data_IF_155388809522
#
_entry.id   IF_155388809522
#
_cell.length_a   1.000
_cell.length_b   1.000
_cell.length_c   1.000
_cell.angle_alpha   90.00
_cell.angle_beta   90.00
_cell.angle_gamma   90.00
#
_symmetry.space_group_name_H-M   'P 1'
#
loop_
_entity.id
_entity.type
_entity.pdbx_description
1 polymer ?
#
# COMPACT_ATOMS: atom_id res chain seq x y z
N UNK A 1 41.41 16.40 44.98
CA UNK A 1 41.81 16.71 43.47
C UNK A 1 42.48 16.04 43.07
N UNK A 2 41.93 15.43 42.20
CA UNK A 2 42.95 15.39 40.39
C UNK A 2 41.53 15.60 39.47
N UNK A 3 41.90 16.22 38.52
CA UNK A 3 41.48 16.87 37.57
C UNK A 3 40.64 15.82 36.53
N UNK A 4 39.46 16.96 35.76
CA UNK A 4 38.76 16.32 35.26
C UNK A 4 39.03 17.31 33.17
N UNK A 5 39.98 16.18 33.12
CA UNK A 5 40.03 16.71 31.34
C UNK A 5 39.76 15.70 30.39
N UNK A 6 38.83 15.73 30.11
CA UNK A 6 37.90 14.23 28.99
C UNK A 6 37.05 14.69 28.39
N UNK A 7 35.98 16.17 28.60
CA UNK A 7 34.65 16.56 28.06
C UNK A 7 34.34 17.11 27.03
N UNK A 8 36.15 17.92 26.12
CA UNK A 8 36.27 18.94 24.91
C UNK A 8 36.31 18.10 23.87
N UNK A 9 37.42 16.92 23.61
CA UNK A 9 37.28 16.42 22.42
C UNK A 9 36.61 15.75 21.75
N UNK A 10 35.62 14.89 22.03
CA UNK A 10 34.46 14.30 22.02
C UNK A 10 33.57 14.76 20.98
N UNK A 11 33.38 15.91 21.33
CA UNK A 11 32.11 16.77 20.61
C UNK A 11 32.49 17.26 19.91
N UNK A 12 33.69 17.89 19.55
CA UNK A 12 34.48 18.88 18.46
C UNK A 12 34.46 17.55 17.21
N UNK A 13 35.08 16.63 17.38
CA UNK A 13 35.16 15.34 16.36
C UNK A 13 33.71 14.75 15.75
N UNK A 14 32.54 14.75 16.30
CA UNK A 14 31.26 14.48 16.18
C UNK A 14 30.70 15.39 15.09
N UNK A 15 30.88 16.43 15.61
CA UNK A 15 30.83 17.57 15.00
C UNK A 15 31.41 18.15 13.19
N UNK A 16 32.47 17.38 13.29
CA UNK A 16 33.53 17.03 12.32
C UNK A 16 33.27 16.04 11.45
N UNK A 17 33.02 14.96 11.67
CA UNK A 17 31.65 14.11 11.10
C UNK A 17 30.91 14.20 10.30
N UNK A 18 29.37 14.86 11.31
CA UNK A 18 28.46 15.30 10.81
C UNK A 18 28.92 15.91 9.59
N UNK A 19 29.50 17.37 9.83
CA UNK A 19 29.72 18.43 8.61
C UNK A 19 30.49 17.88 7.19
N UNK A 20 31.80 16.92 7.54
CA UNK A 20 32.16 15.94 6.50
C UNK A 20 31.15 15.45 5.65
N UNK A 21 30.23 14.48 6.52
CA UNK A 21 29.54 13.99 5.62
C UNK A 21 28.31 14.51 5.08
N UNK A 22 27.65 15.74 5.68
CA UNK A 22 27.13 16.73 5.00
C UNK A 22 27.68 17.13 3.67
N UNK A 23 28.79 17.34 3.64
CA UNK A 23 29.56 18.05 2.94
C UNK A 23 29.78 17.17 1.55
N UNK A 24 30.12 15.83 2.18
CA UNK A 24 30.06 15.07 1.36
C UNK A 24 28.67 14.72 0.40
N UNK A 25 27.69 14.78 1.21
CA UNK A 25 26.41 14.68 -0.01
C UNK A 25 26.13 15.54 -0.53
N UNK A 26 26.54 16.54 -0.26
CA UNK A 26 25.85 17.92 -1.45
C UNK A 26 27.26 17.97 -2.73
N UNK A 27 28.10 17.07 -2.74
CA UNK A 27 28.64 17.18 -3.56
C UNK A 27 28.07 15.83 -4.29
N UNK A 28 27.70 14.58 -3.72
CA UNK A 28 27.55 13.73 -4.67
C UNK A 28 25.59 14.08 -5.05
N UNK A 29 25.23 14.74 -5.02
CA UNK A 29 24.00 15.67 -5.46
C UNK A 29 24.15 16.58 -6.56
N UNK A 30 25.05 17.34 -6.73
CA UNK A 30 25.37 17.91 -8.01
C UNK A 30 26.37 16.95 -9.03
N UNK A 31 26.97 16.12 -8.32
CA UNK A 31 27.34 15.05 -9.92
C UNK A 31 26.30 14.35 -10.39
N UNK A 32 25.23 13.96 -9.27
CA UNK A 32 24.26 12.98 -9.95
C UNK A 32 22.86 13.39 -10.41
N UNK A 33 22.23 14.75 -9.51
CA UNK A 33 21.05 15.53 -9.68
C UNK A 33 21.15 17.23 -9.49
N UNK A 34 22.03 17.68 -10.30
CA UNK A 34 22.10 19.47 -9.81
C UNK A 34 21.05 19.84 -9.73
N UNK A 35 19.95 19.50 -10.73
CA UNK A 35 18.44 20.27 -10.49
C UNK A 35 18.18 20.63 -9.05
N UNK A 36 18.64 19.43 -7.71
CA UNK A 36 18.19 19.81 -6.72
C UNK A 36 18.53 20.36 -6.22
N UNK A 37 20.01 21.14 -6.58
CA UNK A 37 20.37 22.30 -5.88
C UNK A 37 19.68 23.84 -6.43
N UNK A 38 19.95 24.50 -5.90
CA UNK A 38 19.26 25.87 -6.07
C UNK A 38 20.34 26.30 -7.09
N UNK A 39 19.54 27.12 -8.44
CA UNK A 39 20.21 27.69 -9.43
C UNK A 39 21.43 28.13 -9.21
N UNK A 40 22.03 28.91 -8.39
CA UNK A 40 23.22 29.83 -8.01
C UNK A 40 23.85 28.62 -7.41
N UNK A 41 23.82 27.24 -7.15
CA UNK A 41 25.12 26.55 -6.56
C UNK A 41 25.38 25.29 -7.09
N UNK A 42 24.13 25.46 -8.54
CA UNK A 42 24.68 24.11 -9.24
C UNK A 42 25.82 24.50 -10.29
N UNK A 43 26.30 25.98 -10.32
CA UNK A 43 27.72 25.83 -11.03
C UNK A 43 29.11 25.33 -10.26
N UNK A 44 28.93 25.87 -8.61
CA UNK A 44 29.80 25.89 -7.55
C UNK A 44 30.80 24.72 -7.55
N UNK A 45 31.83 24.41 -7.89
CA UNK A 45 33.19 23.88 -7.90
C UNK A 45 33.27 22.85 -6.51
N UNK A 46 31.52 22.24 -6.19
CA UNK A 46 31.89 21.51 -4.70
C UNK A 46 33.10 20.77 -4.24
N UNK A 47 33.53 19.82 -5.60
CA UNK A 47 34.62 18.79 -5.27
C UNK A 47 36.15 19.50 -4.70
N UNK A 48 35.79 21.17 -5.23
CA UNK A 48 37.64 21.62 -5.03
C UNK A 48 37.88 21.42 -3.34
N UNK A 49 38.96 21.57 -2.87
CA UNK A 49 39.41 21.31 -1.42
C UNK A 49 38.95 22.69 -0.31
N UNK A 50 39.14 23.48 -1.64
CA UNK A 50 38.81 24.65 -0.74
C UNK A 50 37.48 24.93 -0.72
N UNK A 51 36.37 25.08 -1.21
CA UNK A 51 35.32 24.50 -1.17
C UNK A 51 34.87 23.64 -0.28
N UNK A 52 35.20 23.04 -0.45
CA UNK A 52 34.82 21.21 0.78
C UNK A 52 35.02 22.00 2.25
N UNK A 53 36.25 22.43 2.29
CA UNK A 53 36.48 22.86 3.64
C UNK A 53 35.97 24.36 4.12
N UNK A 54 35.41 25.25 2.99
CA UNK A 54 34.38 26.60 3.61
C UNK A 54 33.02 25.44 3.80
N UNK A 55 32.86 24.97 3.07
CA UNK A 55 31.67 24.19 3.12
C UNK A 55 31.38 23.62 4.98
N UNK A 56 32.31 22.78 4.70
CA UNK A 56 32.26 21.63 6.27
C UNK A 56 32.42 22.94 7.68
N UNK A 57 33.29 23.80 7.45
CA UNK A 57 33.58 24.71 8.49
C UNK A 57 32.27 25.51 8.73
N UNK A 58 31.62 25.61 7.51
CA UNK A 58 30.05 26.50 8.08
C UNK A 58 29.20 25.87 8.28
N UNK A 59 29.17 24.38 8.24
CA UNK A 59 28.25 22.98 8.37
C UNK A 59 28.70 23.07 10.17
N UNK A 60 29.95 23.22 10.39
CA UNK A 60 30.22 22.75 11.80
C UNK A 60 30.21 23.94 12.95
N UNK A 61 30.53 25.74 12.01
CA UNK A 61 29.93 26.54 13.00
C UNK A 61 28.86 26.47 13.15
N UNK A 62 27.43 26.21 12.15
CA UNK A 62 26.12 26.17 12.50
C UNK A 62 25.73 25.57 13.73
N UNK A 63 25.79 24.17 13.45
CA UNK A 63 26.00 22.96 14.13
C UNK A 63 26.66 22.96 16.06
N UNK A 64 27.64 24.26 16.38
CA UNK A 64 27.81 24.38 17.12
C UNK A 64 27.68 26.07 18.06
N UNK A 65 26.58 26.45 17.34
CA UNK A 65 25.95 27.80 17.92
C UNK A 65 24.73 27.90 18.71
N UNK A 66 24.52 26.57 18.89
CA UNK A 66 23.49 25.87 20.28
C UNK A 66 23.74 24.88 20.84
N UNK A 67 23.62 25.03 22.23
CA UNK A 67 23.60 23.51 22.93
C UNK A 67 21.77 22.90 22.82
N UNK A 68 20.98 23.24 21.90
CA UNK A 68 19.83 22.75 22.32
C UNK A 68 19.16 21.75 20.60
N UNK A 69 19.36 20.56 21.01
CA UNK A 69 19.29 19.59 19.86
C UNK A 69 18.26 20.08 19.05
N UNK A 70 16.96 20.57 19.11
CA UNK A 70 15.66 21.04 18.26
C UNK A 70 16.11 22.47 17.69
N UNK A 71 16.85 23.25 18.30
CA UNK A 71 17.49 24.58 17.88
C UNK A 71 18.49 24.21 16.73
N UNK A 72 19.54 22.67 16.82
CA UNK A 72 20.54 22.84 15.91
C UNK A 72 19.74 22.41 14.89
N UNK A 73 18.97 21.39 14.85
CA UNK A 73 18.04 20.61 13.67
C UNK A 73 17.39 21.85 12.87
N UNK A 74 16.08 22.82 13.78
CA UNK A 74 15.66 23.68 12.95
C UNK A 74 16.86 24.64 12.23
N UNK A 75 17.86 25.31 12.12
CA UNK A 75 19.01 25.75 11.73
C UNK A 75 19.70 25.24 10.63
N UNK A 76 19.84 23.49 11.25
CA UNK A 76 20.71 22.70 9.71
C UNK A 76 19.01 22.97 8.92
N UNK A 77 17.94 22.47 8.93
CA UNK A 77 16.95 22.31 8.39
C UNK A 77 16.73 24.08 7.33
N UNK A 78 16.96 24.68 8.05
CA UNK A 78 16.89 26.34 7.12
C UNK A 78 18.34 26.43 6.90
N UNK A 79 19.32 26.35 6.69
CA UNK A 79 20.43 25.78 5.84
C UNK A 79 20.11 25.24 4.81
N UNK A 80 19.71 24.53 4.74
CA UNK A 80 19.54 22.81 3.23
C UNK A 80 18.50 23.45 2.51
N UNK A 81 17.56 23.95 3.31
CA UNK A 81 16.50 25.01 2.33
C UNK A 81 16.85 26.02 1.61
N UNK A 82 18.19 26.65 1.78
CA UNK A 82 18.60 27.85 1.05
C UNK A 82 19.59 27.03 -0.01
N UNK A 83 19.82 25.95 -0.14
CA UNK A 83 21.10 25.25 -0.93
C UNK A 83 20.43 24.39 -1.41
N UNK A 84 18.71 23.95 -1.34
CA UNK A 84 17.75 22.88 -1.90
C UNK A 84 16.78 23.25 -2.72
N UNK A 85 16.24 23.04 -3.86
CA UNK A 85 14.85 23.61 -4.33
C UNK A 85 14.00 22.44 -3.55
N UNK A 86 12.56 23.25 -2.93
CA UNK A 86 11.30 22.58 -2.43
C UNK A 86 11.04 21.11 -3.17
N UNK A 87 11.08 21.01 -4.29
CA UNK A 87 11.25 19.28 -5.20
C UNK A 87 12.11 18.28 -4.35
N UNK A 88 13.09 18.69 -3.88
CA UNK A 88 14.22 17.91 -3.50
C UNK A 88 13.78 17.28 -2.56
N UNK A 89 13.15 17.90 -1.22
CA UNK A 89 12.66 17.23 0.46
C UNK A 89 11.56 16.40 -0.41
N UNK A 90 10.75 15.81 -1.56
CA UNK A 90 10.51 14.49 -2.14
C UNK A 90 11.40 13.72 -2.41
N UNK A 91 12.18 13.64 -2.50
CA UNK A 91 13.37 12.72 -3.08
C UNK A 91 14.03 11.82 -2.12
N UNK A 92 13.79 10.59 -2.12
CA UNK A 92 14.40 9.22 -0.94
C UNK A 92 16.14 10.26 -0.43
N UNK A 93 16.47 10.81 -1.12
CA UNK A 93 18.15 11.40 -0.96
C UNK A 93 18.02 12.41 0.25
N UNK A 94 17.38 13.11 0.64
CA UNK A 94 17.30 13.76 1.58
C UNK A 94 16.65 13.44 3.28
N UNK A 95 15.78 12.87 2.94
CA UNK A 95 15.48 11.81 4.06
C UNK A 95 16.92 11.14 4.58
N UNK A 96 17.61 10.84 3.77
CA UNK A 96 18.31 9.53 4.09
C UNK A 96 19.66 10.40 5.12
N UNK A 97 19.54 11.93 4.58
CA UNK A 97 20.50 12.70 5.28
C UNK A 97 19.75 13.32 6.45
N UNK A 98 18.87 13.58 6.51
CA UNK A 98 18.26 13.92 7.76
C UNK A 98 17.53 12.83 8.78
N UNK A 99 18.07 11.17 8.18
CA UNK A 99 17.73 10.10 9.32
C UNK A 99 19.30 9.94 10.05
N UNK A 100 20.61 10.42 9.16
CA UNK A 100 21.46 10.42 9.66
C UNK A 100 22.00 11.51 10.62
N UNK A 101 21.54 12.46 10.33
CA UNK A 101 21.63 13.59 11.10
C UNK A 101 21.05 13.42 12.72
N UNK A 102 19.61 12.38 12.16
CA UNK A 102 18.89 12.07 13.42
C UNK A 102 19.67 11.26 14.27
N UNK A 103 19.73 10.33 13.75
CA UNK A 103 20.47 9.25 14.26
C UNK A 103 21.71 9.75 15.48
N UNK A 104 22.53 10.94 14.90
CA UNK A 104 23.40 11.45 15.66
C UNK A 104 23.04 12.84 17.28
N UNK A 105 21.64 12.82 17.40
CA UNK A 105 21.69 13.58 17.85
C UNK A 105 20.87 12.30 19.25
N UNK A 106 21.09 11.07 18.73
CA UNK A 106 20.95 9.88 20.14
C UNK A 106 22.25 9.04 20.68
N UNK A 107 23.12 10.04 20.14
CA UNK A 107 24.94 9.81 20.59
C UNK A 107 24.85 10.86 21.68
N UNK A 108 23.68 11.95 21.94
CA UNK A 108 24.44 13.00 23.19
C UNK A 108 23.21 12.40 24.27
N UNK A 109 22.16 11.98 24.21
CA UNK A 109 21.16 11.09 24.88
C UNK A 109 21.63 9.96 25.72
N UNK A 110 22.10 8.99 25.38
CA UNK A 110 23.40 7.99 25.87
C UNK A 110 24.08 8.19 26.31
N UNK A 111 25.32 9.27 26.43
CA UNK A 111 26.24 9.68 27.00
C UNK A 111 25.88 10.90 28.38
N UNK A 112 24.69 11.44 28.25
CA UNK A 112 24.20 12.24 29.38
C UNK A 112 23.69 11.05 30.55
N UNK A 113 22.82 9.85 30.17
CA UNK A 113 21.99 9.43 31.40
C UNK A 113 22.75 8.32 31.86
N UNK A 114 24.40 8.16 31.59
CA UNK A 114 25.17 7.28 32.51
C UNK A 114 25.80 8.37 33.56
N UNK A 115 25.17 8.82 34.60
CA UNK A 115 26.35 8.91 35.72
C UNK A 115 25.10 8.05 36.31
N UNK A 116 25.98 6.77 37.80
CA UNK A 116 25.63 5.42 38.50
C UNK A 116 24.94 5.93 39.61
N UNK A 117 23.81 5.96 39.79
CA UNK A 117 22.55 5.58 40.80
C UNK A 117 21.65 4.81 41.00
N UNK A 118 22.17 3.81 41.43
CA UNK A 118 21.44 2.56 42.68
C UNK A 118 20.17 3.10 42.53
N UNK A 119 19.28 1.34 42.48
CA UNK A 119 18.75 0.31 42.57
C UNK A 119 17.81 -0.15 41.79
N UNK A 120 18.37 -1.36 41.34
CA UNK A 120 17.08 -2.40 41.22
C UNK A 120 16.50 -3.10 42.48
N UNK A 121 15.32 -2.72 42.58
CA UNK A 121 14.59 -3.54 43.43
C UNK A 121 14.40 -4.70 42.42
N UNK A 122 14.95 -6.40 43.09
CA UNK A 122 14.01 -7.39 42.41
C UNK A 122 13.42 -8.35 43.12
N UNK A 123 12.39 -8.58 42.28
CA UNK A 123 11.58 -9.83 42.41
C UNK A 123 10.45 -9.97 41.49
N UNK A 124 9.70 -11.54 41.70
CA UNK A 124 10.80 -12.75 41.23
C UNK A 124 10.39 -13.50 39.96
N UNK A 125 11.56 -14.51 39.99
CA UNK A 125 11.90 -15.27 38.54
C UNK A 125 10.69 -16.38 39.76
N UNK A 126 10.26 -17.55 38.71
CA UNK A 126 10.06 -19.01 38.45
C UNK A 126 9.29 -18.91 37.76
N UNK A 127 9.25 -20.19 36.62
CA UNK A 127 9.69 -21.71 36.70
C UNK A 127 10.06 -21.84 35.12
N UNK A 128 11.59 -22.53 35.93
CA UNK A 128 11.64 -23.40 34.44
C UNK A 128 11.79 -24.93 34.68
N UNK A 129 11.19 -25.17 33.58
CA UNK A 129 10.85 -26.83 33.44
C UNK A 129 11.25 -27.41 31.74
N UNK A 130 11.94 -28.05 31.57
CA UNK A 130 12.73 -28.71 30.60
C UNK A 130 13.16 -28.74 29.41
N UNK A 131 14.42 -29.20 29.54
CA UNK A 131 15.25 -29.36 28.17
C UNK A 131 14.86 -30.58 26.85
N UNK A 132 14.04 -29.75 25.91
CA UNK A 132 14.40 -30.21 25.02
C UNK A 132 14.33 -28.95 23.62
N UNK A 133 15.49 -28.85 23.21
CA UNK A 133 15.68 -27.90 22.16
C UNK A 133 14.81 -27.67 21.47
N UNK A 134 13.39 -26.95 21.80
CA UNK A 134 12.28 -26.48 20.55
C UNK A 134 13.24 -26.13 19.15
N UNK A 135 12.48 -26.77 18.38
CA UNK A 135 13.14 -25.98 16.96
C UNK A 135 12.40 -24.16 17.14
N UNK A 136 13.20 -23.82 17.83
CA UNK A 136 13.03 -22.03 17.99
C UNK A 136 11.80 -21.38 16.61
N UNK A 137 10.74 -21.44 16.79
CA UNK A 137 9.84 -21.26 15.53
C UNK A 137 9.75 -19.79 15.31
N UNK A 138 9.76 -18.85 14.23
CA UNK A 138 10.02 -17.66 14.42
C UNK A 138 8.32 -17.04 15.11
N UNK A 139 8.62 -16.67 15.79
CA UNK A 139 6.63 -15.62 16.00
C UNK A 139 7.00 -13.90 15.62
N UNK A 140 5.19 -13.42 16.03
CA UNK A 140 5.36 -12.19 15.50
C UNK A 140 4.59 -11.61 17.35
N UNK A 141 5.51 -10.50 17.54
CA UNK A 141 4.86 -9.87 18.44
C UNK A 141 4.17 -8.70 18.39
N UNK A 142 3.17 -8.86 19.35
CA UNK A 142 2.03 -7.69 18.58
C UNK A 142 2.37 -6.73 20.18
N UNK A 143 2.34 -5.63 20.03
CA UNK A 143 2.61 -4.26 20.88
C UNK A 143 1.17 -3.61 20.79
N UNK A 144 0.33 -3.11 22.03
CA UNK A 144 -0.94 -2.03 21.40
C UNK A 144 -0.87 -1.05 22.67
N UNK A 145 -1.17 -0.26 22.15
CA UNK A 145 -1.06 1.14 23.28
C UNK A 145 -2.47 0.95 23.18
N UNK A 146 -3.30 0.91 24.11
CA UNK A 146 -4.55 0.26 24.40
C UNK A 146 -4.95 2.12 25.34
N UNK A 147 -3.97 2.39 25.44
CA UNK A 147 -4.42 4.27 26.16
C UNK A 147 -5.24 4.73 24.51
N UNK A 148 -4.68 5.02 23.67
CA UNK A 148 -4.88 5.36 22.50
C UNK A 148 -5.40 4.81 21.36
N UNK A 149 -5.22 3.80 21.01
CA UNK A 149 -6.00 3.01 20.34
C UNK A 149 -6.61 1.59 20.89
N UNK A 150 -7.84 1.64 20.23
CA UNK A 150 -8.81 0.57 20.82
C UNK A 150 -9.05 -0.64 19.16
N UNK A 151 -8.19 -1.74 19.27
CA UNK A 151 -8.29 -2.98 18.39
C UNK A 151 -9.85 -3.93 18.14
N UNK A 152 -10.34 -4.02 17.34
CA UNK A 152 -11.52 -4.80 17.32
C UNK A 152 -10.87 -6.51 16.62
N UNK A 153 -11.42 -7.52 17.31
CA UNK A 153 -11.24 -8.87 17.13
C UNK A 153 -10.94 -9.14 15.63
N UNK A 154 -11.77 -8.77 14.68
CA UNK A 154 -11.87 -8.40 13.33
C UNK A 154 -10.59 -7.89 12.44
N UNK A 155 -10.29 -6.91 13.82
CA UNK A 155 -9.08 -5.87 12.94
C UNK A 155 -7.75 -7.13 13.36
N UNK A 156 -7.70 -7.95 14.66
CA UNK A 156 -6.70 -8.74 14.91
C UNK A 156 -6.63 -9.81 14.26
N UNK A 157 -7.69 -10.39 13.71
CA UNK A 157 -7.93 -11.40 12.87
C UNK A 157 -7.37 -11.20 11.15
N UNK A 158 -7.62 -9.38 10.85
CA UNK A 158 -6.82 -8.98 10.03
C UNK A 158 -5.37 -8.85 9.94
N UNK A 159 -4.98 -8.43 10.79
CA UNK A 159 -3.00 -8.27 11.52
C UNK A 159 -2.42 -9.70 11.44
N UNK A 160 -3.42 -11.09 11.56
CA UNK A 160 -2.65 -11.95 11.24
C UNK A 160 -2.28 -12.38 10.35
N UNK A 161 -3.15 -12.26 9.14
CA UNK A 161 -2.80 -12.13 7.67
C UNK A 161 -1.96 -11.23 7.06
N UNK A 162 -1.42 -10.14 7.69
CA UNK A 162 -0.21 -9.54 7.11
C UNK A 162 0.62 -10.08 7.22
N UNK A 163 1.05 -10.37 8.84
CA UNK A 163 2.62 -10.93 9.32
C UNK A 163 2.78 -12.54 8.46
N UNK A 164 3.81 -12.61 8.03
CA UNK A 164 4.77 -13.97 7.75
C UNK A 164 4.24 -14.86 8.79
N UNK A 165 4.70 -14.68 10.35
CA UNK A 165 4.78 -15.33 11.37
C UNK A 165 3.57 -15.61 12.29
N UNK A 166 3.09 -16.19 12.97
CA UNK A 166 2.14 -16.03 13.61
C UNK A 166 2.49 -15.40 15.11
N UNK A 167 1.61 -15.07 15.25
CA UNK A 167 1.20 -13.69 16.24
C UNK A 167 1.07 -14.31 17.98
N UNK A 168 2.25 -14.88 18.79
CA UNK A 168 1.97 -15.73 19.53
C UNK A 168 2.34 -15.01 20.65
N UNK A 169 2.58 -13.30 20.85
CA UNK A 169 2.69 -12.73 21.91
C UNK A 169 2.10 -11.36 21.76
N UNK A 170 0.69 -10.98 22.58
CA UNK A 170 0.65 -9.66 22.28
C UNK A 170 0.12 -9.12 23.77
N UNK A 171 1.10 -7.91 24.08
CA UNK A 171 0.68 -7.02 25.35
C UNK A 171 0.68 -5.61 24.93
N UNK A 172 -0.60 -5.16 26.10
CA UNK A 172 -1.23 -4.15 25.92
C UNK A 172 -0.61 -3.06 27.21
N UNK A 173 -0.70 -1.63 26.73
CA UNK A 173 -0.16 -0.86 27.76
C UNK A 173 -1.59 0.36 27.77
N UNK A 174 -1.96 0.41 29.25
CA UNK A 174 -2.97 1.29 29.78
C UNK A 174 -2.90 1.70 30.90
N UNK A 175 -3.15 2.66 31.79
CA UNK A 175 -3.70 3.04 33.18
C UNK A 175 -5.45 2.25 32.68
N UNK A 176 -5.30 0.55 33.14
CA UNK A 176 -6.44 -0.33 33.40
C UNK A 176 -7.21 0.10 34.63
N UNK A 177 -7.17 1.27 35.66
CA UNK A 177 -7.31 1.63 36.17
C UNK A 177 -9.00 2.50 35.49
N UNK A 178 -8.61 3.37 34.40
CA UNK A 178 -9.37 4.32 33.79
C UNK A 178 -10.18 3.83 32.45
N UNK A 179 -10.01 2.36 32.55
CA UNK A 179 -10.22 1.23 31.43
C UNK A 179 -11.70 0.79 30.91
N UNK A 180 -12.57 0.55 32.35
CA UNK A 180 -13.54 0.13 32.47
C UNK A 180 -13.37 -1.61 32.10
N UNK A 181 -14.09 -2.20 31.34
CA UNK A 181 -14.18 -3.35 31.23
C UNK A 181 -13.10 -4.19 29.66
N UNK A 182 -12.52 -3.18 29.38
CA UNK A 182 -11.58 -3.30 28.39
C UNK A 182 -10.21 -4.31 28.71
N UNK A 183 -9.36 -4.36 30.19
CA UNK A 183 -8.55 -4.84 30.64
C UNK A 183 -9.46 -6.71 30.69
N UNK A 184 -10.82 -6.94 30.87
CA UNK A 184 -11.40 -7.97 30.90
C UNK A 184 -10.97 -8.44 29.72
N UNK A 185 -12.11 -7.29 28.62
CA UNK A 185 -11.91 -8.15 26.78
C UNK A 185 -10.63 -8.37 26.59
N UNK A 186 -9.43 -7.92 27.14
CA UNK A 186 -7.84 -8.01 26.06
C UNK A 186 -7.84 -8.97 26.99
N UNK A 187 -7.51 -9.08 28.11
CA UNK A 187 -7.34 -10.42 28.72
C UNK A 187 -7.97 -12.00 28.25
N UNK A 188 -9.06 -11.88 28.34
CA UNK A 188 -10.00 -13.07 27.49
C UNK A 188 -9.27 -13.09 25.80
N UNK A 189 -8.80 -12.41 25.12
CA UNK A 189 -8.13 -12.39 24.02
C UNK A 189 -6.54 -12.58 23.66
N UNK A 190 -6.26 -12.76 25.17
CA UNK A 190 -4.62 -14.03 25.25
C UNK A 190 -3.89 -12.21 25.06
N UNK A 191 -4.02 -10.66 25.54
CA UNK A 191 -3.30 -10.35 25.99
C UNK A 191 -2.41 -10.07 27.47
N UNK A 192 -1.22 -9.97 27.22
CA UNK A 192 -0.41 -9.66 28.50
C UNK A 192 -0.88 -8.34 28.95
N UNK A 193 -1.35 -7.82 30.25
CA UNK A 193 -2.04 -6.60 30.35
C UNK A 193 -0.49 -5.86 30.98
N UNK A 194 0.39 -4.64 30.68
CA UNK A 194 0.93 -4.02 31.31
C UNK A 194 0.45 -2.69 32.06
N UNK A 195 0.23 -2.79 33.26
CA UNK A 195 -0.68 -1.39 33.82
C UNK A 195 0.44 -0.55 33.80
N UNK A 196 0.10 1.00 33.31
CA UNK A 196 1.03 2.18 33.50
C UNK A 196 0.22 3.23 34.49
N UNK A 197 0.78 4.09 35.76
CA UNK A 197 0.34 4.77 36.13
C UNK A 197 -0.53 6.12 35.47
N UNK A 198 -1.14 6.53 35.66
CA UNK A 198 -1.62 7.98 35.35
C UNK A 198 -0.88 9.01 35.20
N UNK A 199 -0.66 9.10 34.02
CA UNK A 199 0.19 10.58 33.68
C UNK A 199 0.21 10.86 32.10
N UNK A 200 0.70 11.91 31.61
CA UNK A 200 0.59 11.89 29.97
C UNK A 200 2.13 11.25 29.52
N UNK A 201 1.70 10.48 28.50
CA UNK A 201 2.81 9.93 27.67
C UNK A 201 3.24 8.63 28.82
N UNK A 202 2.99 8.20 29.56
CA UNK A 202 3.42 6.95 30.28
C UNK A 202 3.28 5.99 29.18
N UNK A 203 2.31 5.62 29.28
CA UNK A 203 1.97 4.42 28.49
C UNK A 203 2.60 4.23 26.77
N UNK A 204 3.20 5.48 26.37
CA UNK A 204 4.13 5.68 24.79
C UNK A 204 5.36 5.36 25.92
N UNK A 205 6.04 6.21 26.87
CA UNK A 205 7.28 5.71 27.63
C UNK A 205 7.42 4.00 28.13
N UNK A 206 6.62 3.66 28.44
CA UNK A 206 6.17 2.08 28.97
C UNK A 206 6.65 1.12 27.65
N UNK A 207 5.67 1.56 26.68
CA UNK A 207 5.47 0.83 25.55
C UNK A 207 6.92 0.81 24.51
N UNK A 208 8.18 1.97 24.67
CA UNK A 208 9.47 2.49 24.25
C UNK A 208 10.14 1.56 25.03
N UNK A 209 10.49 1.43 26.42
CA UNK A 209 10.94 1.06 27.59
C UNK A 209 11.41 -0.56 27.15
N UNK A 210 9.93 -1.04 27.24
CA UNK A 210 9.20 -2.60 27.01
C UNK A 210 9.77 -3.21 25.40
N UNK A 211 9.08 -2.38 24.64
CA UNK A 211 8.95 -2.76 23.06
C UNK A 211 10.96 -2.60 22.87
N UNK A 212 12.04 -1.76 23.31
CA UNK A 212 13.28 -2.06 23.04
C UNK A 212 13.76 -3.02 23.08
N UNK A 213 13.11 -3.68 24.94
CA UNK A 213 13.77 -5.17 25.09
C UNK A 213 13.53 -6.35 24.49
N UNK A 214 11.93 -6.09 23.55
CA UNK A 214 11.55 -7.37 22.98
C UNK A 214 12.41 -8.07 22.27
N UNK A 215 13.23 -7.95 20.99
CA UNK A 215 14.51 -9.09 20.71
C UNK A 215 15.39 -9.99 21.85
N UNK A 216 15.39 -9.23 22.95
CA UNK A 216 16.18 -9.75 24.25
C UNK A 216 15.13 -10.96 25.25
N UNK A 217 13.99 -10.52 25.26
CA UNK A 217 12.97 -11.53 25.89
C UNK A 217 12.59 -12.46 25.17
N UNK A 218 12.21 -12.37 24.02
CA UNK A 218 11.90 -13.17 22.91
C UNK A 218 12.47 -13.73 21.59
N UNK A 219 13.81 -14.29 22.43
CA UNK A 219 15.03 -14.13 20.64
C UNK A 219 14.53 -14.70 19.56
N UNK A 220 13.28 -15.70 19.52
CA UNK A 220 12.56 -16.17 18.46
C UNK A 220 11.86 -14.87 17.67
N UNK A 221 11.56 -13.94 17.81
CA UNK A 221 10.71 -12.73 17.47
C UNK A 221 11.39 -12.68 16.08
N UNK A 222 10.85 -12.48 15.15
CA UNK A 222 10.89 -11.68 13.40
C UNK A 222 9.97 -10.92 12.59
N UNK A 223 9.23 -10.54 13.60
CA UNK A 223 7.96 -9.70 13.42
C UNK A 223 7.47 -9.16 14.57
N UNK A 224 7.14 -8.08 14.53
CA UNK A 224 6.92 -6.78 15.35
C UNK A 224 5.45 -5.84 15.22
N UNK A 225 4.33 -5.98 15.24
CA UNK A 225 3.31 -4.94 15.20
C UNK A 225 3.52 -3.62 16.67
N UNK A 226 3.31 -2.84 16.25
CA UNK A 226 3.42 -1.60 16.79
C UNK A 226 2.17 -0.61 16.57
N UNK A 227 1.45 -1.20 17.39
CA UNK A 227 0.13 -0.64 17.48
C UNK A 227 -0.46 0.93 18.23
N UNK A 228 -0.05 2.04 17.88
CA UNK A 228 -0.04 3.50 18.21
C UNK A 228 -0.69 4.52 17.04
N UNK A 229 -1.40 4.99 17.62
CA UNK A 229 -1.22 6.31 16.71
C UNK A 229 -0.13 7.43 16.66
N UNK A 230 0.49 7.27 18.16
CA UNK A 230 1.34 8.85 18.19
C UNK A 230 2.39 8.60 16.80
N UNK A 231 3.02 9.66 16.65
CA UNK A 231 4.53 10.09 16.48
C UNK A 231 5.62 9.40 17.37
N UNK A 232 5.45 9.38 18.18
CA UNK A 232 6.74 8.87 19.26
C UNK A 232 6.53 7.71 18.76
N UNK A 233 6.43 6.86 18.93
CA UNK A 233 6.43 5.23 18.55
C UNK A 233 6.97 5.02 17.07
N UNK A 234 7.48 6.17 16.05
CA UNK A 234 8.25 6.03 14.93
C UNK A 234 9.69 5.58 16.26
N UNK A 235 10.41 6.03 17.04
CA UNK A 235 11.74 6.25 17.63
C UNK A 235 11.62 4.14 18.02
N UNK A 236 10.99 3.43 18.57
CA UNK A 236 10.64 2.27 19.02
C UNK A 236 10.79 1.60 17.63
N UNK A 237 9.83 2.38 16.89
CA UNK A 237 9.34 1.16 15.18
C UNK A 237 11.22 0.84 14.44
N UNK A 238 12.14 2.25 14.84
CA UNK A 238 13.48 2.24 14.26
C UNK A 238 14.11 1.82 14.84
N UNK A 239 14.19 1.54 16.15
CA UNK A 239 15.22 0.45 17.10
C UNK A 239 14.76 -1.16 16.31
N UNK A 240 13.43 -1.48 16.49
CA UNK A 240 13.15 -2.28 16.88
C UNK A 240 13.82 -3.09 14.73
N UNK A 241 13.94 -1.84 13.99
CA UNK A 241 14.71 -2.76 12.65
C UNK A 241 15.94 -2.44 12.80
N UNK A 242 16.48 -1.77 13.37
CA UNK A 242 18.09 -2.12 13.58
C UNK A 242 18.35 -3.05 14.42
N UNK A 243 17.38 -3.64 14.93
CA UNK A 243 17.67 -5.12 15.45
C UNK A 243 17.30 -6.05 14.46
N UNK A 244 17.09 -5.62 13.11
CA UNK A 244 16.73 -6.52 12.26
C UNK A 244 15.34 -7.27 12.24
N UNK A 245 14.42 -7.20 13.17
CA UNK A 245 13.21 -7.20 13.08
C UNK A 245 12.86 -6.69 12.16
N UNK A 246 11.29 -7.51 11.44
CA UNK A 246 10.65 -6.57 10.37
C UNK A 246 9.21 -5.57 11.22
N UNK A 247 9.02 -4.64 11.18
CA UNK A 247 8.44 -4.30 12.21
C UNK A 247 6.75 -3.46 11.15
N UNK A 248 5.53 -3.58 12.16
CA UNK A 248 4.40 -3.44 11.42
C UNK A 248 4.18 -1.95 11.58
N UNK A 249 3.86 -0.64 11.46
CA UNK A 249 3.25 -0.19 12.54
C UNK A 249 1.89 0.53 11.91
N UNK A 250 1.28 0.31 13.34
CA UNK A 250 -0.57 0.13 13.07
C UNK A 250 -0.85 1.06 13.71
N UNK A 251 -1.86 2.00 13.12
CA UNK A 251 -2.12 3.37 13.39
C UNK A 251 -3.55 3.58 12.93
N UNK A 252 -4.36 4.02 14.12
CA UNK A 252 -5.89 4.43 13.40
C UNK A 252 -6.15 5.83 12.98
N UNK A 253 -6.81 6.16 11.72
CA UNK A 253 -7.31 7.47 11.16
C UNK A 253 -8.50 7.67 10.75
N UNK A 254 -9.41 8.01 11.69
CA UNK A 254 -10.95 7.57 11.52
C UNK A 254 -11.18 6.35 11.89
N UNK A 255 -12.21 5.51 11.24
CA UNK A 255 -12.74 4.24 11.24
C UNK A 255 -11.32 3.21 10.64
N UNK A 256 -10.53 3.67 9.80
CA UNK A 256 -9.05 2.99 9.13
C UNK A 256 -8.09 2.62 10.14
N UNK A 257 -7.78 1.76 9.99
CA UNK A 257 -6.22 0.76 10.16
C UNK A 257 -5.17 1.26 9.34
N UNK A 258 -4.25 2.06 9.35
CA UNK A 258 -3.41 2.08 8.40
C UNK A 258 -2.20 1.45 9.43
N UNK A 259 -1.49 0.08 8.51
CA UNK A 259 -0.37 -1.14 8.40
C UNK A 259 0.63 -0.51 7.63
N UNK A 260 2.17 0.16 8.36
CA UNK A 260 3.24 0.21 7.13
C UNK A 260 4.28 -0.35 7.96
N UNK A 261 4.44 -1.19 6.82
CA UNK A 261 5.85 -2.02 6.56
C UNK A 261 7.02 -1.36 6.53
N UNK A 262 7.35 -0.79 7.15
CA UNK A 262 8.71 -0.17 7.66
C UNK A 262 10.21 -0.36 6.88
N UNK A 263 10.04 -1.58 6.26
CA UNK A 263 11.02 -2.49 5.37
C UNK A 263 11.01 -2.27 4.04
N UNK A 264 9.93 -2.02 3.35
CA UNK A 264 9.32 -1.82 2.07
C UNK A 264 8.64 0.06 1.97
N UNK A 265 8.15 0.42 2.60
CA UNK A 265 7.61 1.52 2.97
C UNK A 265 5.81 1.28 2.36
N UNK A 266 5.91 0.13 2.01
CA UNK A 266 4.43 0.02 1.28
C UNK A 266 3.15 0.08 2.80
N UNK A 267 2.11 0.89 2.49
CA UNK A 267 1.25 0.74 3.92
C UNK A 267 0.11 0.23 3.04
N UNK A 268 -0.84 -0.44 4.04
CA UNK A 268 -1.85 -1.47 3.84
C UNK A 268 -2.95 -0.28 4.94
N UNK A 269 -3.56 -0.20 4.45
CA UNK A 269 -5.40 -0.02 4.97
C UNK A 269 -6.15 -0.96 4.74
N UNK A 270 -6.62 -0.44 5.62
CA UNK A 270 -7.30 -1.65 6.37
C UNK A 270 -8.77 -1.04 7.29
N UNK A 271 -9.87 -1.13 6.55
CA UNK A 271 -11.44 -0.50 7.13
C UNK A 271 -11.94 -1.86 7.16
N UNK A 272 -12.70 -1.48 9.01
CA UNK A 272 -13.53 -2.65 9.03
C UNK A 272 -15.21 -2.63 8.21
N UNK A 273 -15.26 -1.76 7.58
CA UNK A 273 -16.65 -1.27 6.71
C UNK A 273 -16.47 -2.34 5.08
N UNK A 274 -14.93 -1.71 4.92
CA UNK A 274 -14.31 -2.73 3.48
C UNK A 274 -14.55 -4.15 4.04
N UNK A 275 -13.96 -4.80 5.02
CA UNK A 275 -13.79 -6.14 4.88
C UNK A 275 -15.30 -7.38 5.00
N UNK A 276 -16.31 -6.20 5.99
CA UNK A 276 -17.79 -6.98 5.93
C UNK A 276 -18.71 -6.41 4.92
N UNK A 277 -17.84 -5.75 3.57
CA UNK A 277 -19.21 -5.62 2.49
C UNK A 277 -17.95 -5.74 1.21
N UNK A 278 -16.90 -5.69 1.15
CA UNK A 278 -15.89 -5.94 0.14
C UNK A 278 -15.44 -6.69 0.15
N UNK A 279 -15.21 -8.36 0.16
CA UNK A 279 -14.78 -9.25 0.41
C UNK A 279 -14.00 -9.96 -0.62
N UNK A 280 -14.32 -9.59 -1.59
CA UNK A 280 -13.74 -9.73 -3.04
C UNK A 280 -13.51 -8.90 -4.14
N UNK A 281 -13.12 -9.54 -5.08
CA UNK A 281 -12.87 -7.97 -6.40
C UNK A 281 -14.06 -8.63 -7.20
N UNK A 282 -15.57 -9.41 -7.23
CA UNK A 282 -16.36 -8.97 -7.91
C UNK A 282 -17.31 -8.34 -6.73
N UNK A 283 -17.24 -8.85 -5.59
CA UNK A 283 -18.44 -7.75 -4.91
C UNK A 283 -17.57 -6.48 -4.84
N UNK A 284 -16.18 -6.05 -5.31
CA UNK A 284 -16.07 -4.77 -5.24
C UNK A 284 -16.06 -4.04 -6.28
N UNK A 285 -16.16 -5.29 -7.74
CA UNK A 285 -16.82 -4.57 -9.09
C UNK A 285 -18.30 -4.55 -9.09
N UNK A 286 -19.00 -5.42 -8.30
CA UNK A 286 -20.57 -4.97 -7.92
C UNK A 286 -20.59 -3.66 -7.04
N UNK A 287 -19.57 -3.22 -6.42
CA UNK A 287 -20.13 -2.00 -5.37
C UNK A 287 -20.22 -0.69 -6.25
N UNK A 288 -18.98 -0.90 -7.57
CA UNK A 288 -18.31 0.10 -8.33
C UNK A 288 -19.68 0.43 -9.07
N UNK A 289 -20.37 -0.90 -9.54
CA UNK A 289 -21.30 -0.55 -10.92
C UNK A 289 -22.46 0.17 -9.70
N UNK A 290 -22.94 -0.64 -8.62
CA UNK A 290 -24.20 0.15 -8.18
C UNK A 290 -23.69 2.03 -7.90
N UNK A 291 -22.66 2.09 -7.41
CA UNK A 291 -22.02 3.43 -7.19
C UNK A 291 -22.29 3.96 -8.29
N UNK A 292 -21.94 3.96 -9.78
CA UNK A 292 -22.00 4.87 -10.92
C UNK A 292 -23.57 4.75 -11.24
N UNK A 293 -24.17 3.50 -10.93
CA UNK A 293 -25.91 3.80 -11.27
C UNK A 293 -26.57 4.66 -10.49
N UNK A 294 -26.24 4.65 -9.02
CA UNK A 294 -26.77 5.86 -8.16
C UNK A 294 -25.97 7.13 -9.23
N UNK A 295 -25.00 7.57 -9.11
CA UNK A 295 -24.61 8.65 -9.97
C UNK A 295 -25.47 8.81 -10.94
N UNK A 296 -25.77 7.94 -12.02
CA UNK A 296 -26.45 8.51 -13.51
C UNK A 296 -28.32 8.60 -12.73
N UNK A 297 -28.39 7.97 -11.73
CA UNK A 297 -29.94 8.54 -11.66
C UNK A 297 -29.78 9.83 -10.58
N UNK A 298 -28.89 10.20 -10.01
CA UNK A 298 -28.59 11.40 -9.39
C UNK A 298 -28.71 12.18 -10.15
N UNK A 299 -27.78 12.45 -11.30
CA UNK A 299 -27.34 13.25 -11.71
C UNK A 299 -28.33 13.51 -13.33
N UNK A 300 -28.97 12.06 -13.88
CA UNK A 300 -29.13 12.42 -15.14
C UNK A 300 -28.64 12.16 -16.62
N UNK A 301 -27.36 11.71 -16.09
CA UNK A 301 -26.19 11.70 -17.00
C UNK A 301 -26.39 10.28 -16.86
N UNK A 302 -25.53 9.71 -18.05
CA UNK A 302 -24.94 8.64 -18.36
C UNK A 302 -23.96 8.09 -18.13
N UNK A 303 -22.92 9.68 -18.40
CA UNK A 303 -21.31 9.70 -18.09
C UNK A 303 -21.51 9.95 -17.03
N UNK A 304 -20.55 9.52 -16.28
CA UNK A 304 -19.93 9.92 -14.78
C UNK A 304 -18.52 10.28 -14.40
N UNK A 305 -18.05 10.90 -14.45
CA UNK A 305 -16.82 11.30 -14.02
C UNK A 305 -15.95 10.39 -13.16
N UNK A 306 -14.61 10.03 -13.50
CA UNK A 306 -13.76 8.92 -12.49
C UNK A 306 -13.50 9.74 -11.01
N UNK A 307 -13.34 10.62 -10.96
CA UNK A 307 -13.05 11.72 -10.10
C UNK A 307 -14.37 11.74 -8.76
N UNK A 308 -15.36 11.95 -10.13
CA UNK A 308 -17.09 12.12 -8.75
C UNK A 308 -16.74 10.11 -8.28
N UNK A 309 -16.65 9.69 -8.94
CA UNK A 309 -16.88 8.06 -8.32
C UNK A 309 -15.80 7.60 -7.51
N UNK A 310 -14.36 8.15 -7.90
CA UNK A 310 -13.75 7.99 -6.31
C UNK A 310 -14.07 8.99 -5.66
N UNK A 311 -14.31 10.21 -5.34
CA UNK A 311 -14.71 10.65 -4.08
C UNK A 311 -15.97 10.32 -3.88
N UNK A 312 -16.77 9.68 -4.26
CA UNK A 312 -18.39 9.42 -3.56
C UNK A 312 -18.35 8.00 -3.25
N UNK A 313 -17.35 7.22 -3.69
CA UNK A 313 -16.52 5.73 -2.86
C UNK A 313 -16.41 6.07 -1.76
N UNK A 314 -14.99 6.73 -1.69
CA UNK A 314 -14.47 7.39 -0.43
C UNK A 314 -15.21 8.05 0.27
N UNK A 315 -16.32 8.80 0.16
CA UNK A 315 -17.40 9.55 1.47
C UNK A 315 -18.14 8.13 1.81
N UNK A 316 -18.31 7.07 1.13
CA UNK A 316 -19.09 6.26 1.48
C UNK A 316 -18.70 5.05 2.23
N UNK A 317 -17.28 4.77 1.68
CA UNK A 317 -17.02 3.53 2.31
C UNK A 317 -15.56 3.91 3.43
N UNK A 318 -15.35 5.54 3.37
CA UNK A 318 -14.39 6.13 4.13
C UNK A 318 -12.60 5.97 3.85
N UNK A 319 -12.76 4.98 2.63
CA UNK A 319 -11.79 4.23 1.75
C UNK A 319 -11.50 4.62 0.48
N UNK A 320 -9.93 4.90 0.08
CA UNK A 320 -9.84 5.13 -1.73
C UNK A 320 -9.89 3.69 -2.56
N UNK A 321 -10.37 4.14 -3.85
CA UNK A 321 -10.62 2.67 -4.69
C UNK A 321 -9.18 2.58 -4.90
N UNK A 322 -7.75 3.36 -5.05
CA UNK A 322 -6.55 2.85 -4.67
C UNK A 322 -5.91 2.34 -4.03
N UNK A 323 -7.19 2.31 -2.80
CA UNK A 323 -6.37 2.13 -1.65
C UNK A 323 -6.67 0.36 -1.51
N UNK A 324 -8.23 0.19 -1.85
CA UNK A 324 -8.95 -1.39 -1.89
C UNK A 324 -8.32 -1.80 -3.64
N UNK A 325 -7.56 -1.17 -4.92
CA UNK A 325 -6.69 -2.18 -5.67
C UNK A 325 -5.92 -2.55 -5.94
N UNK A 326 -4.80 -1.64 -4.63
CA UNK A 326 -3.60 -2.33 -3.95
C UNK A 326 -3.82 -3.36 -2.99
N UNK A 327 -5.25 -3.91 -2.59
CA UNK A 327 -5.00 -4.87 -1.68
C UNK A 327 -4.97 -6.56 -3.13
N UNK A 328 -5.62 -6.24 -4.05
CA UNK A 328 -5.54 -6.99 -5.10
C UNK A 328 -4.97 -7.12 -5.51
N UNK A 329 -4.31 -5.72 -5.95
CA UNK A 329 -3.56 -5.75 -7.47
C UNK A 329 -2.09 -5.13 -6.82
N UNK A 330 -1.17 -5.06 -7.15
CA UNK A 330 0.31 -4.80 -6.60
C UNK A 330 0.75 -3.54 -7.29
N UNK A 331 0.65 -3.57 -9.19
CA UNK A 331 0.83 -2.43 -9.17
C UNK A 331 -0.16 -1.43 -10.32
N UNK A 332 -1.14 -2.23 -10.02
CA UNK A 332 -2.76 -0.94 -10.25
C UNK A 332 -3.03 0.38 -10.15
N UNK A 333 -3.68 0.77 -10.71
CA UNK A 333 -4.70 1.71 -9.82
C UNK A 333 -5.77 1.65 -10.13
N UNK A 334 -6.49 2.96 -9.74
CA UNK A 334 -8.58 3.00 -9.67
C UNK A 334 -8.41 3.25 -11.42
N UNK A 335 -7.94 3.89 -11.95
CA UNK A 335 -8.35 3.90 -13.31
C UNK A 335 -8.17 2.56 -14.06
N UNK A 336 -6.90 2.19 -13.62
CA UNK A 336 -7.06 0.81 -14.79
C UNK A 336 -8.03 -0.19 -14.18
N UNK A 337 -8.33 -0.53 -13.02
CA UNK A 337 -9.76 -1.29 -12.91
C UNK A 337 -10.64 -0.90 -13.97
N UNK A 338 -11.20 0.08 -14.48
CA UNK A 338 -11.68 0.30 -15.17
C UNK A 338 -11.49 -0.06 -16.53
N UNK A 339 -10.30 0.01 -17.00
CA UNK A 339 -9.58 -0.28 -18.16
C UNK A 339 -9.95 -1.79 -18.31
N UNK A 340 -9.73 -2.82 -17.04
CA UNK A 340 -9.50 -4.23 -16.69
C UNK A 340 -10.91 -4.87 -17.25
N UNK A 341 -11.67 -4.31 -16.73
CA UNK A 341 -13.47 -4.61 -16.98
C UNK A 341 -14.60 -3.94 -18.25
N UNK A 342 -13.63 -4.00 -19.10
CA UNK A 342 -14.60 -3.56 -20.48
C UNK A 342 -15.94 -4.01 -20.68
N UNK A 343 -16.37 -4.85 -20.70
CA UNK A 343 -17.27 -5.85 -20.20
C UNK A 343 -18.56 -4.97 -19.12
N UNK A 344 -17.76 -4.50 -18.67
CA UNK A 344 -18.57 -3.92 -17.55
C UNK A 344 -18.74 -2.36 -17.50
N UNK A 345 -17.64 -2.05 -17.74
CA UNK A 345 -17.47 -0.82 -17.89
C UNK A 345 -16.99 0.36 -19.29
N UNK A 346 -17.48 1.03 -19.03
CA UNK A 346 -17.63 2.18 -21.24
C UNK A 346 -16.30 3.57 -20.86
N UNK A 347 -15.52 3.51 -21.17
CA UNK A 347 -14.60 4.49 -21.02
C UNK A 347 -14.57 5.84 -22.22
N UNK A 348 -14.43 7.24 -21.76
CA UNK A 348 -14.10 7.72 -22.50
C UNK A 348 -13.66 8.69 -21.80
N UNK A 349 -12.28 8.76 -22.19
CA UNK A 349 -11.21 9.94 -22.37
C UNK A 349 -11.35 11.04 -23.10
N UNK A 350 -11.33 12.47 -22.71
CA UNK A 350 -11.33 13.51 -23.04
C UNK A 350 -9.52 13.91 -23.34
N UNK A 351 -8.95 13.67 -24.42
CA UNK A 351 -7.15 13.67 -24.17
C UNK A 351 -6.93 15.16 -24.13
N UNK A 352 -7.78 16.08 -24.34
CA UNK A 352 -7.49 17.43 -24.41
C UNK A 352 -7.76 18.02 -22.65
N UNK A 353 -8.46 17.25 -21.57
CA UNK A 353 -8.39 17.69 -20.44
C UNK A 353 -7.82 16.77 -19.56
N UNK A 354 -7.51 15.87 -19.61
CA UNK A 354 -7.13 13.76 -19.06
C UNK A 354 -8.22 13.55 -18.28
N UNK A 355 -9.46 14.24 -18.43
CA UNK A 355 -11.24 13.33 -17.75
C UNK A 355 -10.92 12.40 -18.70
N UNK A 356 -11.43 11.48 -17.84
CA UNK A 356 -11.69 10.22 -17.51
C UNK A 356 -13.50 10.14 -17.56
N UNK A 357 -14.12 9.59 -18.53
CA UNK A 357 -15.77 9.22 -17.88
C UNK A 357 -16.15 8.02 -18.12
N UNK A 358 -16.63 7.48 -16.96
CA UNK A 358 -17.01 6.06 -17.00
C UNK A 358 -18.45 5.63 -17.20
N UNK A 359 -19.41 5.20 -17.71
CA UNK A 359 -20.78 4.86 -17.68
C UNK A 359 -21.00 3.24 -17.81
N UNK A 360 -22.26 2.84 -17.66
CA UNK A 360 -22.99 1.68 -17.54
C UNK A 360 -23.95 1.02 -18.52
N UNK A 361 -23.61 0.55 -19.66
CA UNK A 361 -24.60 0.44 -20.60
C UNK A 361 -25.25 -0.95 -19.98
N UNK A 362 -26.30 -0.26 -19.18
CA UNK A 362 -27.09 -1.48 -18.94
C UNK A 362 -28.18 -1.62 -20.99
N UNK A 363 -27.99 -3.24 -21.69
CA UNK A 363 -28.84 -2.96 -22.78
C UNK A 363 -30.26 -3.23 -21.57
N UNK A 364 -31.51 -2.72 -21.58
CA UNK A 364 -32.73 -2.78 -20.96
C UNK A 364 -32.98 -4.18 -20.69
N UNK A 365 -33.19 -5.15 -19.61
CA UNK A 365 -33.38 -6.05 -19.25
C UNK A 365 -34.65 -5.89 -19.53
N UNK A 366 -34.66 -7.27 -21.17
CA UNK A 366 -36.53 -7.95 -20.80
C UNK A 366 -36.92 -8.37 -19.39
N UNK A 367 -38.16 -8.13 -19.68
CA UNK A 367 -39.09 -7.69 -18.56
C UNK A 367 -38.48 -9.11 -17.84
N UNK A 368 -38.05 -9.86 -17.02
CA UNK A 368 -38.56 -11.15 -15.92
C UNK A 368 -39.49 -11.28 -16.34
N UNK A 369 -39.35 -12.73 -17.27
CA UNK A 369 -40.75 -13.82 -17.41
C UNK A 369 -40.32 -14.51 -16.38
N UNK A 370 -41.66 -14.15 -15.00
CA UNK A 370 -41.70 -15.35 -14.01
C UNK A 370 -41.69 -16.41 -14.26
N UNK A 371 -40.46 -17.58 -14.11
CA UNK A 371 -40.59 -18.74 -13.67
C UNK A 371 -41.58 -19.54 -13.43
N UNK A 372 -42.54 -19.39 -14.10
CA UNK A 372 -43.70 -20.81 -13.91
C UNK A 372 -44.42 -20.87 -15.23
N UNK A 373 -44.72 -21.94 -15.91
CA UNK A 373 -44.93 -22.40 -17.24
C UNK A 373 -43.94 -22.36 -18.07
N UNK A 374 -43.67 -23.40 -18.27
CA UNK A 374 -44.14 -24.01 -19.49
C UNK A 374 -42.95 -25.34 -19.71
N UNK A 375 -43.60 -26.87 -19.68
CA UNK A 375 -42.76 -27.48 -20.56
C UNK A 375 -42.86 -27.85 -21.95
N UNK A 376 -42.00 -28.45 -22.94
CA UNK A 376 -42.18 -28.47 -23.87
C UNK A 376 -41.82 -28.11 -24.85
N UNK A 377 -40.75 -27.81 -25.61
CA UNK A 377 -40.70 -27.76 -27.40
C UNK A 377 -39.16 -28.18 -27.14
N UNK A 378 -38.87 -29.38 -27.75
CA UNK A 378 -37.31 -29.72 -28.64
C UNK A 378 -37.33 -28.95 -29.97
N UNK A 379 -36.09 -28.37 -29.88
CA UNK A 379 -35.33 -27.71 -31.36
C UNK A 379 -33.98 -27.63 -30.54
N UNK A 380 -33.17 -28.77 -31.00
CA UNK A 380 -31.55 -28.88 -31.11
C UNK A 380 -30.69 -27.98 -30.19
N UNK A 381 -29.98 -29.11 -28.72
CA UNK A 381 -29.41 -28.94 -28.50
C UNK A 381 -27.96 -29.45 -29.39
N UNK A 382 -27.15 -28.09 -29.84
CA UNK A 382 -26.22 -28.11 -30.80
C UNK A 382 -25.13 -27.61 -29.71
N UNK A 383 -24.38 -28.56 -29.19
CA UNK A 383 -23.46 -29.09 -28.06
C UNK A 383 -21.96 -27.36 -28.34
N UNK A 384 -22.47 -26.65 -27.68
CA UNK A 384 -21.11 -25.99 -27.06
C UNK A 384 -20.11 -26.52 -26.46
N UNK A 385 -19.20 -27.16 -26.40
CA UNK A 385 -17.90 -27.22 -25.62
C UNK A 385 -17.71 -26.00 -24.78
N UNK A 386 -17.40 -25.70 -23.34
CA UNK A 386 -16.70 -24.93 -22.55
C UNK A 386 -15.38 -24.88 -22.85
N UNK A 387 -15.04 -25.68 -23.41
CA UNK A 387 -13.31 -25.61 -24.35
C UNK A 387 -13.13 -25.47 -25.40
N UNK A 388 -12.91 -24.80 -26.12
CA UNK A 388 -12.60 -24.99 -27.65
C UNK A 388 -10.83 -25.56 -27.81
N UNK A 389 -10.66 -26.77 -27.88
CA UNK A 389 -9.72 -27.39 -27.94
C UNK A 389 -8.61 -27.83 -29.41
N UNK A 390 -9.63 -27.42 -30.79
CA UNK A 390 -8.77 -26.97 -31.92
C UNK A 390 -9.21 -25.68 -32.56
N UNK A 391 -8.55 -25.54 -34.00
CA UNK A 391 -8.74 -24.47 -34.74
C UNK A 391 -9.60 -24.81 -35.21
N UNK A 392 -10.43 -25.70 -35.89
CA UNK A 392 -11.35 -26.13 -36.47
C UNK A 392 -12.93 -25.41 -35.67
N UNK A 393 -13.00 -26.19 -34.09
CA UNK A 393 -13.92 -25.78 -33.38
C UNK A 393 -13.66 -24.00 -32.99
N UNK A 394 -13.05 -23.62 -33.26
CA UNK A 394 -12.80 -22.13 -33.01
C UNK A 394 -13.31 -21.38 -34.02
N UNK A 395 -13.22 -22.14 -35.52
CA UNK A 395 -13.84 -21.64 -36.75
C UNK A 395 -15.35 -21.89 -36.37
N UNK A 396 -15.61 -22.98 -36.49
CA UNK A 396 -17.06 -23.39 -36.33
C UNK A 396 -17.94 -22.80 -35.47
N UNK A 397 -17.28 -22.52 -34.17
CA UNK A 397 -18.19 -21.91 -32.92
C UNK A 397 -17.77 -20.50 -33.62
N UNK A 398 -17.45 -19.22 -34.21
CA UNK A 398 -17.24 -18.21 -34.60
C UNK A 398 -18.70 -18.21 -36.07
N UNK A 399 -18.47 -19.52 -36.56
CA UNK A 399 -19.23 -19.21 -37.72
C UNK A 399 -20.89 -19.35 -36.87
N UNK A 400 -20.93 -20.39 -35.96
CA UNK A 400 -22.69 -20.00 -35.70
C UNK A 400 -22.60 -18.85 -34.60
N UNK A 401 -21.54 -18.34 -34.34
CA UNK A 401 -21.90 -16.98 -33.40
C UNK A 401 -22.19 -16.14 -34.84
N UNK A 402 -21.51 -15.82 -35.97
CA UNK A 402 -21.80 -15.09 -36.53
C UNK A 402 -23.08 -15.36 -37.23
N UNK A 403 -23.74 -16.49 -37.78
CA UNK A 403 -25.46 -16.97 -38.04
C UNK A 403 -26.21 -16.48 -37.45
N UNK A 404 -25.71 -16.63 -35.71
CA UNK A 404 -27.02 -16.24 -34.64
C UNK A 404 -27.15 -14.49 -34.53
N UNK A 405 -26.14 -14.04 -35.02
CA UNK A 405 -26.59 -12.30 -34.86
C UNK A 405 -26.69 -11.93 -36.14
N UNK A 406 -26.46 -12.33 -37.44
CA UNK A 406 -26.70 -12.09 -38.25
C UNK A 406 -28.36 -12.45 -38.61
N UNK A 407 -28.76 -13.21 -37.65
CA UNK A 407 -30.65 -13.75 -37.83
C UNK A 407 -30.95 -12.55 -37.06
N UNK A 408 -30.66 -12.29 -36.20
CA UNK A 408 -30.79 -11.62 -34.66
C UNK A 408 -31.32 -10.08 -35.59
N UNK A 409 -30.30 -9.32 -36.74
CA UNK A 409 -30.19 -8.56 -36.82
C UNK A 409 -30.84 -7.72 -37.98
N UNK A 410 -31.32 -8.50 -39.18
CA UNK A 410 -31.02 -8.02 -40.28
C UNK A 410 -29.97 -7.59 -41.28
N UNK A 411 -28.81 -7.72 -40.80
CA UNK A 411 -27.55 -7.30 -41.28
C UNK A 411 -26.94 -8.79 -41.68
N UNK A 412 -25.98 -8.38 -43.04
CA UNK A 412 -25.46 -9.57 -43.53
C UNK A 412 -24.42 -9.71 -42.85
N UNK A 413 -23.57 -9.20 -41.90
CA UNK A 413 -22.51 -8.74 -41.42
C UNK A 413 -22.48 -8.45 -39.96
N UNK A 414 -21.43 -8.61 -39.28
CA UNK A 414 -21.30 -8.95 -37.80
C UNK A 414 -20.02 -7.65 -37.29
N UNK A 415 -19.84 -7.08 -36.69
CA UNK A 415 -18.91 -6.40 -35.98
C UNK A 415 -17.98 -7.25 -35.51
N UNK A 416 -16.56 -6.70 -35.28
CA UNK A 416 -15.66 -7.34 -34.97
C UNK A 416 -16.02 -7.49 -32.94
N UNK A 417 -16.31 -6.04 -32.84
CA UNK A 417 -16.70 -6.01 -31.06
C UNK A 417 -18.04 -7.22 -30.65
N UNK A 418 -18.76 -7.15 -31.69
CA UNK A 418 -19.95 -8.09 -31.35
C UNK A 418 -19.96 -9.45 -31.22
N UNK A 419 -18.92 -9.87 -32.37
CA UNK A 419 -18.43 -11.38 -32.65
C UNK A 419 -17.26 -11.31 -31.66
N UNK A 420 -16.81 -10.64 -30.71
CA UNK A 420 -15.69 -10.96 -29.39
C UNK A 420 -16.62 -11.08 -28.10
N UNK A 421 -17.64 -9.87 -27.87
CA UNK A 421 -18.51 -10.29 -26.90
C UNK A 421 -19.26 -11.70 -26.64
N UNK A 422 -19.97 -12.08 -27.97
CA UNK A 422 -20.85 -12.71 -27.77
C UNK A 422 -19.97 -14.20 -27.92
N UNK A 423 -18.94 -14.68 -28.27
CA UNK A 423 -17.84 -15.30 -28.28
C UNK A 423 -17.20 -15.48 -26.97
N UNK A 424 -16.75 -14.58 -25.81
CA UNK A 424 -16.39 -14.42 -24.37
C UNK A 424 -18.00 -15.00 -24.10
N UNK A 425 -19.34 -14.72 -23.89
CA UNK A 425 -20.30 -15.48 -23.34
C UNK A 425 -20.06 -16.76 -23.72
N UNK A 426 -20.06 -17.41 -24.54
CA UNK A 426 -19.97 -19.15 -24.93
C UNK A 426 -18.57 -20.02 -24.61
N UNK A 427 -17.32 -18.72 -24.48
CA UNK A 427 -16.27 -20.05 -24.24
C UNK A 427 -15.81 -19.40 -22.98
N UNK A 428 -15.84 -18.34 -22.28
CA UNK A 428 -15.52 -17.46 -21.37
C UNK A 428 -13.94 -17.10 -21.10
N UNK A 429 -13.90 -17.31 -22.21
CA UNK A 429 -12.39 -16.79 -23.29
C UNK A 429 -12.33 -15.89 -23.78
N UNK A 430 -11.56 -15.01 -24.35
CA UNK A 430 -11.74 -13.91 -25.12
C UNK A 430 -11.39 -14.50 -26.74
N UNK A 431 -11.31 -14.42 -28.11
CA UNK A 431 -11.03 -14.78 -29.50
C UNK A 431 -9.69 -14.73 -29.15
N UNK A 432 -8.99 -13.78 -29.10
CA UNK A 432 -7.25 -13.05 -28.93
C UNK A 432 -6.84 -14.11 -28.41
N UNK A 433 -7.17 -14.59 -26.83
CA UNK A 433 -6.65 -15.58 -25.83
C UNK A 433 -6.57 -17.18 -26.53
N UNK A 434 -7.95 -17.38 -26.88
CA UNK A 434 -7.67 -18.63 -27.70
C UNK A 434 -6.88 -18.71 -28.91
N UNK A 435 -7.20 -18.09 -29.88
CA UNK A 435 -6.02 -18.00 -30.92
C UNK A 435 -4.34 -17.58 -30.56
N UNK A 436 -4.28 -17.47 -29.58
CA UNK A 436 -2.62 -17.19 -28.92
C UNK A 436 -2.33 -18.65 -28.55
N UNK A 437 -3.64 -19.58 -27.79
CA UNK A 437 -3.29 -20.51 -26.56
C UNK A 437 -3.18 -21.58 -28.06
N UNK A 438 -4.28 -21.83 -29.55
CA UNK A 438 -4.07 -22.41 -30.53
C UNK A 438 -2.78 -22.34 -31.38
N UNK A 439 -2.18 -21.23 -30.94
CA UNK A 439 -0.79 -21.11 -32.41
C UNK A 439 -1.38 -20.88 -33.50
N UNK A 440 -2.50 -20.05 -33.43
CA UNK A 440 -3.66 -19.58 -35.25
C UNK A 440 -3.36 -18.43 -35.21
N UNK A 441 -2.54 -17.25 -34.58
CA UNK A 441 -2.13 -15.84 -34.70
C UNK A 441 -2.56 -15.34 -34.58
N UNK A 442 -3.09 -13.69 -35.43
CA UNK A 442 -3.65 -13.00 -35.21
C UNK A 442 -5.02 -13.01 -36.10
N UNK A 443 -6.00 -12.32 -35.06
CA UNK A 443 -7.27 -12.41 -35.41
C UNK A 443 -7.61 -12.25 -36.84
N UNK A 444 -7.12 -11.27 -37.46
CA UNK A 444 -6.85 -10.42 -38.71
C UNK A 444 -6.97 -11.84 -39.59
N UNK A 445 -5.94 -12.07 -39.27
CA UNK A 445 -5.00 -13.02 -40.37
C UNK A 445 -6.15 -14.25 -40.11
N UNK A 446 -6.48 -14.75 -39.26
CA UNK A 446 -7.01 -15.86 -38.72
C UNK A 446 -8.14 -15.78 -39.68
N UNK A 447 -9.42 -14.88 -39.57
CA UNK A 447 -10.15 -14.42 -40.52
C UNK A 447 -10.52 -14.57 -41.96
N UNK A 448 -8.94 -14.09 -42.14
CA UNK A 448 -8.74 -14.14 -43.81
C UNK A 448 -8.03 -15.32 -44.28
N UNK A 449 -7.38 -16.25 -43.78
CA UNK A 449 -7.26 -17.52 -44.03
C UNK A 449 -8.37 -18.26 -44.06
N UNK A 450 -9.21 -18.26 -43.16
CA UNK A 450 -10.31 -19.16 -42.84
C UNK A 450 -11.38 -19.04 -44.55
N UNK A 451 -11.88 -20.02 -45.24
CA UNK A 451 -12.47 -20.08 -46.21
C UNK A 451 -14.47 -19.51 -45.59
N UNK A 452 -14.34 -19.83 -44.51
CA UNK A 452 -15.72 -19.09 -44.16
C UNK A 452 -16.01 -18.14 -43.80
N UNK A 453 -14.89 -17.06 -43.70
CA UNK A 453 -15.78 -15.76 -44.00
C UNK A 453 -14.80 -14.87 -44.75
N UNK A 454 -15.86 -13.63 -44.72
CA UNK A 454 -15.53 -12.50 -45.71
C UNK A 454 -15.32 -11.08 -44.72
N UNK A 455 -14.21 -10.57 -44.63
CA UNK A 455 -14.09 -9.15 -44.61
C UNK A 455 -13.52 -8.13 -44.87
N UNK A 456 -14.69 -6.93 -44.40
CA UNK A 456 -14.67 -5.65 -45.03
C UNK A 456 -14.86 -4.90 -43.82
N UNK A 457 -13.53 -3.67 -44.27
CA UNK A 457 -13.78 -2.35 -43.71
C UNK A 457 -14.26 -1.36 -43.82
N UNK A 458 -15.30 -0.94 -43.26
CA UNK A 458 -15.60 0.14 -43.82
C UNK A 458 -15.54 1.47 -42.51
N UNK A 459 -15.57 2.49 -42.30
CA UNK A 459 -15.17 3.76 -41.33
C UNK A 459 -14.31 3.27 -40.07
N UNK A 460 -13.04 2.91 -40.57
CA UNK A 460 -12.09 2.09 -39.68
C UNK A 460 -12.88 0.36 -38.79
N UNK A 461 -14.27 0.24 -39.26
CA UNK A 461 -14.68 -0.67 -38.15
C UNK A 461 -14.67 -2.13 -39.23
N UNK A 462 -13.94 -3.09 -38.13
CA UNK A 462 -13.64 -4.76 -39.42
C UNK A 462 -15.17 -5.31 -39.37
N UNK A 463 -15.89 -5.49 -40.50
CA UNK A 463 -16.76 -6.04 -40.63
C UNK A 463 -16.70 -7.54 -41.09
N UNK A 464 -17.58 -8.48 -40.20
CA UNK A 464 -17.15 -9.32 -40.81
C UNK A 464 -18.73 -10.68 -40.89
N UNK A 465 -18.64 -10.90 -42.40
CA UNK A 465 -19.83 -11.74 -42.85
C UNK A 465 -19.28 -13.31 -43.20
N UNK A 466 -19.99 -14.09 -43.27
CA UNK A 466 -20.30 -15.31 -43.81
C UNK A 466 -19.88 -15.47 -45.28
N UNK A 467 -18.59 -16.13 -45.67
CA UNK A 467 -18.11 -16.51 -47.32
C UNK A 467 -19.02 -16.95 -48.22
#
# INVERSE_FOLDING_TARGET
MPETFLSTGCHDSLLQEISACLCQTIITIQEQQPELLVEKYRKVAWQNEHNQSKLTAKITELLAKSEDGDARFKQLQKFLKALFVPESFYSNFLNNVLEKVGQLNFVKLELKNLEPKQNLEILPSFISVDTSAPQETPIAVLLLDAENLQISTETEKFLTTVCAYPIQIKIAFANWCSKGKLDVELHERNYDLIHVPAGKDNADGKMITFGSAIHERFPNTKEVLVCSSDKVMTNLCNLLQQKGLTVYQVSKHGDNINILNRKNGNGLVYSPQFHTKISSIDKFINTLKELIKEEQKRTGSYWVNHNTICQRFQEKYKISINQVVSTYFSDKTAKDIFMEYPHIFSLHQIFSKDVLYITLFELPQEPKIDSDNLNDTNIANNQFSSSINSIAELEQTLVIIVKNLTSKSNESYVSQGALASEFYKHCNEGITKALKRLQAGNFKKFIQSSSSFKLTNTEGVCHIALA
#
